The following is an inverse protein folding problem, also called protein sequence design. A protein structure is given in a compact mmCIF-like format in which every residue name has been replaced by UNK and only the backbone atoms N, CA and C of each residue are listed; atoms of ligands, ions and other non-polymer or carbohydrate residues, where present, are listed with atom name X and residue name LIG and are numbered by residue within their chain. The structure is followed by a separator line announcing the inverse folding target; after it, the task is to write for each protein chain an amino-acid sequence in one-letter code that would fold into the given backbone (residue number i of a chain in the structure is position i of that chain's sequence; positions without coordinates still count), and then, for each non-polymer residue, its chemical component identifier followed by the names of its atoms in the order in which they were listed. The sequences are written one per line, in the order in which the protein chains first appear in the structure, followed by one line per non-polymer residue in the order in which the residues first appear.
data_IF_250514197246
#
_entry.id   IF_250514197246
#
_cell.length_a   1.000
_cell.length_b   1.000
_cell.length_c   1.000
_cell.angle_alpha   90.00
_cell.angle_beta   90.00
_cell.angle_gamma   90.00
#
_symmetry.space_group_name_H-M   'P 1'
#
loop_
_entity.id
_entity.type
_entity.pdbx_description
1 polymer ?
#
# COMPACT_ATOMS: atom_id res chain seq x y z
N UNK A 1 -20.46 -7.49 1.44
CA UNK A 1 -19.31 -8.48 2.08
C UNK A 1 -20.03 -8.26 3.83
N UNK A 2 -19.91 -9.52 4.82
CA UNK A 2 -19.93 -9.31 5.79
C UNK A 2 -18.46 -9.06 6.54
N UNK A 3 -18.46 -8.78 7.77
CA UNK A 3 -17.07 -8.11 8.79
C UNK A 3 -15.82 -9.85 8.30
N UNK A 4 -16.80 -10.96 8.46
CA UNK A 4 -15.96 -12.10 8.57
C UNK A 4 -15.25 -12.48 7.30
N UNK A 5 -16.06 -12.31 6.07
CA UNK A 5 -15.42 -12.10 4.73
C UNK A 5 -14.17 -11.01 4.70
N UNK A 6 -15.07 -9.67 4.93
CA UNK A 6 -13.74 -8.97 4.94
C UNK A 6 -12.41 -8.88 5.66
N UNK A 7 -12.50 -9.65 6.63
CA UNK A 7 -11.43 -10.21 7.46
C UNK A 7 -10.37 -11.14 6.87
N UNK A 8 -11.29 -12.21 6.13
CA UNK A 8 -10.11 -13.04 5.42
C UNK A 8 -9.79 -12.04 4.06
N UNK A 9 -10.74 -11.84 3.22
CA UNK A 9 -10.05 -10.97 2.12
C UNK A 9 -8.92 -10.38 2.18
N UNK A 10 -8.98 -9.39 3.76
CA UNK A 10 -8.12 -8.55 4.20
C UNK A 10 -6.64 -9.11 4.35
N UNK A 11 -6.79 -10.39 5.07
CA UNK A 11 -5.82 -11.19 5.40
C UNK A 11 -5.07 -11.86 4.76
N UNK A 12 -5.55 -12.44 3.30
CA UNK A 12 -5.54 -12.67 2.02
C UNK A 12 -4.83 -12.27 1.45
N UNK A 13 -5.12 -10.83 1.39
CA UNK A 13 -4.19 -9.76 0.38
C UNK A 13 -3.25 -9.26 1.17
N UNK A 14 -2.63 -9.50 2.53
CA UNK A 14 -1.86 -8.92 3.39
C UNK A 14 -0.73 -9.77 3.14
N UNK A 15 -1.06 -11.00 3.16
CA UNK A 15 -0.17 -12.42 3.21
C UNK A 15 0.28 -12.21 1.30
N UNK A 16 -0.35 -11.89 0.96
CA UNK A 16 0.03 -12.18 -1.05
C UNK A 16 0.00 -10.95 -0.76
N UNK A 17 0.29 -10.26 -0.72
CA UNK A 17 1.34 -8.44 -1.17
C UNK A 17 2.64 -9.00 -0.38
N UNK A 18 2.87 -9.57 0.45
CA UNK A 18 4.26 -9.53 0.80
C UNK A 18 5.20 -10.25 0.12
N UNK A 19 6.53 -9.89 -0.07
CA UNK A 19 7.91 -10.32 -0.69
C UNK A 19 7.73 -11.70 -0.79
N UNK A 20 7.42 -12.12 -2.33
CA UNK A 20 7.55 -13.86 -2.36
C UNK A 20 8.61 -14.39 -2.25
N UNK A 21 8.70 -14.97 -0.87
CA UNK A 21 9.89 -15.38 -0.78
C UNK A 21 9.93 -17.11 -0.55
N UNK A 22 10.42 -17.89 -0.34
CA UNK A 22 10.71 -19.39 -0.08
C UNK A 22 9.49 -19.69 0.43
N UNK A 23 9.21 -19.20 2.04
CA UNK A 23 7.96 -19.37 2.98
C UNK A 23 6.95 -18.88 2.27
N UNK A 24 7.17 -17.93 1.49
CA UNK A 24 5.66 -17.38 0.84
C UNK A 24 5.27 -18.08 -0.34
N UNK A 25 5.85 -19.18 -1.04
CA UNK A 25 5.57 -20.16 -1.70
C UNK A 25 5.01 -21.11 -1.26
N UNK A 26 5.85 -21.60 -0.43
CA UNK A 26 5.43 -22.67 0.86
C UNK A 26 3.86 -22.56 1.32
N UNK A 27 3.20 -21.62 1.20
CA UNK A 27 1.94 -21.78 1.67
C UNK A 27 1.06 -21.23 0.97
N UNK A 28 0.80 -20.87 -0.43
CA UNK A 28 0.19 -21.06 -1.44
C UNK A 28 -1.04 -21.84 -1.45
N UNK A 29 -0.75 -23.32 -0.97
CA UNK A 29 -1.52 -24.56 -1.32
C UNK A 29 -2.64 -23.96 0.13
N UNK A 30 -1.97 -23.82 1.29
CA UNK A 30 -2.74 -23.54 2.53
C UNK A 30 -3.95 -21.66 2.20
N UNK A 31 -3.21 -20.93 1.54
CA UNK A 31 -3.80 -19.87 1.25
C UNK A 31 -4.76 -20.09 0.37
N UNK A 32 -4.88 -20.68 -0.86
CA UNK A 32 -5.91 -21.08 -1.48
C UNK A 32 -6.93 -21.71 -1.28
N UNK A 33 -6.88 -22.94 -0.26
CA UNK A 33 -7.86 -23.72 0.84
C UNK A 33 -9.07 -22.57 1.50
N UNK A 34 -8.47 -21.19 1.58
CA UNK A 34 -9.44 -20.44 2.40
C UNK A 34 -9.56 -19.42 1.56
N UNK A 35 -9.85 -19.96 -0.12
CA UNK A 35 -10.81 -18.98 -1.15
C UNK A 35 -12.33 -19.49 -1.10
N UNK A 36 -12.52 -20.62 -0.60
CA UNK A 36 -13.93 -20.92 -0.01
C UNK A 36 -14.49 -20.13 0.91
N UNK A 37 -14.14 -19.56 1.49
CA UNK A 37 -14.97 -18.57 2.26
C UNK A 37 -14.84 -17.56 2.58
N UNK A 38 -14.50 -16.78 0.82
CA UNK A 38 -14.36 -15.33 0.57
C UNK A 38 -15.73 -15.02 -0.76
N UNK A 39 -16.45 -14.51 -1.01
CA UNK A 39 -17.12 -14.11 -2.03
C UNK A 39 -16.55 -14.88 -3.42
N UNK A 40 -17.13 -15.30 -4.47
CA UNK A 40 -16.74 -15.79 -5.31
C UNK A 40 -16.20 -15.21 -6.28
N UNK A 41 -16.38 -13.86 -6.45
CA UNK A 41 -15.98 -13.20 -7.50
C UNK A 41 -14.72 -12.64 -6.67
N UNK A 42 -14.73 -12.02 -5.65
CA UNK A 42 -12.65 -12.23 -4.78
C UNK A 42 -11.69 -13.28 -5.16
N UNK A 43 -12.87 -14.75 -4.30
CA UNK A 43 -12.28 -15.54 -4.58
C UNK A 43 -11.60 -16.17 -5.81
N UNK A 44 -11.89 -16.03 -7.13
CA UNK A 44 -11.42 -16.10 -8.43
C UNK A 44 -10.20 -15.15 -8.68
N UNK A 45 -10.49 -13.31 -8.05
CA UNK A 45 -9.03 -12.59 -8.17
C UNK A 45 -7.84 -13.07 -7.51
N UNK A 46 -8.05 -13.58 -6.06
CA UNK A 46 -7.15 -14.56 -5.59
C UNK A 46 -6.34 -15.80 -6.14
N UNK A 47 -7.23 -16.21 -6.90
CA UNK A 47 -6.66 -17.46 -7.28
C UNK A 47 -6.18 -17.49 -8.57
N UNK A 48 -6.98 -16.52 -9.47
CA UNK A 48 -6.08 -15.80 -10.83
C UNK A 48 -4.29 -15.30 -10.34
N UNK A 49 -4.09 -15.12 -9.38
CA UNK A 49 -2.86 -14.32 -8.98
C UNK A 49 -2.30 -15.43 -8.11
N UNK A 50 -2.38 -16.81 -7.48
CA UNK A 50 -2.22 -17.66 -7.19
C UNK A 50 -1.46 -18.48 -8.64
N UNK A 51 -2.00 -18.62 -9.39
CA UNK A 51 -1.85 -19.16 -10.35
C UNK A 51 -0.72 -18.79 -11.39
N UNK A 52 -0.99 -17.49 -11.62
CA UNK A 52 -0.12 -16.38 -12.11
C UNK A 52 1.06 -16.80 -11.27
N UNK A 53 1.31 -16.33 -10.26
CA UNK A 53 2.55 -16.28 -9.46
C UNK A 53 3.57 -17.92 -9.33
N UNK A 54 2.11 -19.06 -9.21
CA UNK A 54 2.87 -20.16 -9.29
C UNK A 54 3.63 -20.72 -11.07
N UNK A 55 3.16 -19.97 -11.82
CA UNK A 55 3.41 -20.33 -13.45
C UNK A 55 4.62 -18.93 -13.55
N UNK A 56 4.87 -18.04 -13.17
CA UNK A 56 6.15 -17.23 -12.80
C UNK A 56 7.19 -17.96 -12.53
N UNK A 57 7.29 -18.48 -11.29
CA UNK A 57 8.04 -18.94 -10.43
C UNK A 57 8.78 -17.90 -9.64
N UNK A 58 9.39 -18.75 -8.56
CA UNK A 58 10.14 -17.45 -7.57
C UNK A 58 11.12 -16.27 -7.83
N UNK A 59 11.57 -16.85 -8.97
CA UNK A 59 13.05 -15.76 -9.12
C UNK A 59 12.48 -14.72 -10.03
N UNK A 60 11.77 -15.54 -11.07
CA UNK A 60 11.41 -14.03 -11.34
C UNK A 60 10.42 -13.34 -10.81
N UNK A 61 9.50 -13.76 -10.29
CA UNK A 61 7.92 -12.91 -9.49
C UNK A 61 9.02 -11.99 -8.41
N UNK A 62 10.30 -12.60 -7.96
CA UNK A 62 10.75 -11.50 -7.16
C UNK A 62 11.46 -10.46 -7.36
N UNK A 63 12.12 -10.89 -9.07
CA UNK A 63 12.25 -9.38 -9.59
C UNK A 63 11.26 -8.60 -9.90
N UNK A 64 10.04 -9.08 -10.50
CA UNK A 64 9.35 -8.24 -10.77
C UNK A 64 8.71 -7.57 -9.62
N UNK A 65 8.31 -8.31 -8.49
CA UNK A 65 8.00 -7.31 -7.02
C UNK A 65 8.84 -6.24 -6.84
N UNK A 66 10.38 -6.11 -6.94
CA UNK A 66 11.11 -5.08 -6.75
C UNK A 66 10.46 -4.46 -8.27
N UNK A 67 10.45 -4.77 -9.18
CA UNK A 67 10.20 -3.54 -10.34
C UNK A 67 9.46 -3.57 -10.57
N UNK A 68 8.68 -3.42 -9.46
CA UNK A 68 6.64 -3.35 -9.16
C UNK A 68 6.76 -2.22 -8.22
N UNK A 69 6.99 -2.55 -7.02
CA UNK A 69 6.98 -1.94 -5.71
C UNK A 69 7.85 -1.11 -5.29
N UNK A 70 9.55 -1.44 -5.41
CA UNK A 70 10.50 -0.70 -5.05
C UNK A 70 10.90 0.59 -5.88
N UNK A 71 10.33 -0.02 -7.54
CA UNK A 71 11.25 0.80 -8.38
C UNK A 71 9.96 1.87 -9.23
N UNK A 72 9.05 1.72 -8.72
CA UNK A 72 7.33 2.25 -9.36
C UNK A 72 6.74 3.57 -8.39
N UNK A 73 6.95 4.47 -8.30
CA UNK A 73 6.58 5.39 -7.63
C UNK A 73 5.27 5.41 -6.95
N UNK A 74 4.14 5.58 -7.53
CA UNK A 74 2.85 5.14 -7.89
C UNK A 74 2.38 3.90 -7.58
N UNK A 75 2.94 2.64 -7.55
CA UNK A 75 2.88 1.45 -6.92
C UNK A 75 3.56 1.08 -5.60
N UNK A 76 3.65 1.98 -5.21
CA UNK A 76 4.24 1.78 -3.66
C UNK A 76 2.92 1.42 -2.29
N UNK A 77 3.68 0.33 -1.51
CA UNK A 77 2.98 -0.52 -0.59
C UNK A 77 2.93 0.73 0.89
N UNK A 78 3.28 2.03 0.63
CA UNK A 78 3.60 2.58 2.01
C UNK A 78 2.06 3.53 1.85
N UNK A 79 1.46 3.48 2.81
CA UNK A 79 -0.01 4.09 2.30
C UNK A 79 0.81 6.31 2.75
N UNK A 80 1.15 6.37 3.45
CA UNK A 80 1.67 7.71 3.90
C UNK A 80 2.25 8.29 2.99
N UNK A 81 2.95 7.49 2.05
CA UNK A 81 3.67 8.23 0.99
C UNK A 81 3.01 9.13 0.11
N UNK A 82 1.37 8.45 -0.64
CA UNK A 82 0.63 9.14 -1.47
C UNK A 82 0.04 10.18 -0.88
N UNK A 83 0.03 10.50 0.22
CA UNK A 83 -0.20 11.80 0.75
C UNK A 83 1.01 13.03 0.93
N UNK A 84 1.83 12.26 1.43
CA UNK A 84 3.00 13.54 1.97
C UNK A 84 4.03 12.85 1.26
N UNK A 85 4.34 12.15 0.25
CA UNK A 85 5.76 11.59 -0.18
C UNK A 85 6.59 11.56 0.63
N UNK A 86 8.17 11.52 0.25
CA UNK A 86 9.31 11.51 1.07
C UNK A 86 9.52 12.66 1.77
N UNK A 87 8.51 13.93 2.08
CA UNK A 87 8.74 14.99 2.72
C UNK A 87 8.75 14.59 4.33
N UNK A 88 9.45 15.32 5.26
CA UNK A 88 9.08 15.54 6.55
C UNK A 88 7.96 15.43 7.39
N UNK A 89 6.62 15.49 6.29
CA UNK A 89 5.42 15.62 6.81
C UNK A 89 5.08 13.86 7.80
N UNK A 90 5.73 13.29 6.68
CA UNK A 90 5.93 11.67 6.49
C UNK A 90 6.15 11.34 7.93
N UNK A 91 6.99 11.78 8.55
CA UNK A 91 7.45 11.27 10.02
C UNK A 91 6.26 11.22 11.41
N UNK A 92 5.21 12.73 10.55
CA UNK A 92 3.82 12.89 11.97
C UNK A 92 3.07 11.70 11.16
N UNK A 93 2.65 11.66 9.38
CA UNK A 93 1.83 10.95 9.48
C UNK A 93 2.13 9.23 10.03
N UNK A 94 3.85 8.44 10.34
CA UNK A 94 4.09 6.98 10.71
C UNK A 94 3.19 6.99 11.78
N UNK A 95 3.49 8.32 13.39
CA UNK A 95 3.03 8.29 14.35
C UNK A 95 1.73 8.51 14.12
N UNK A 96 0.78 9.05 13.40
CA UNK A 96 -0.82 8.88 13.69
C UNK A 96 -1.01 6.73 13.35
N UNK A 97 -0.19 6.33 12.41
CA UNK A 97 -0.06 4.96 12.88
C UNK A 97 0.34 4.32 13.56
N UNK A 98 0.88 4.52 14.28
CA UNK A 98 1.11 3.80 15.71
C UNK A 98 0.00 4.12 16.84
N UNK A 99 -0.03 5.58 16.88
CA UNK A 99 -1.02 5.79 17.79
C UNK A 99 -2.64 4.67 17.43
N UNK A 100 -2.70 4.91 16.12
CA UNK A 100 -4.14 4.20 15.87
C UNK A 100 -4.19 2.11 15.95
N UNK A 101 -2.63 1.38 16.05
CA UNK A 101 -2.12 0.40 16.36
C UNK A 101 -2.70 0.35 18.08
N UNK A 102 -2.41 1.32 18.58
CA UNK A 102 -2.26 1.19 20.45
C UNK A 102 -3.35 1.33 20.66
N UNK A 103 -4.20 2.25 20.22
CA UNK A 103 -5.56 2.94 20.38
C UNK A 103 -6.39 1.83 20.22
N UNK A 104 -6.23 0.44 19.09
CA UNK A 104 -6.67 -0.95 19.30
C UNK A 104 -6.32 -1.89 20.18
N UNK A 105 -5.17 -1.17 20.90
CA UNK A 105 -4.57 -2.11 21.76
C UNK A 105 -3.57 -3.33 21.26
N UNK A 106 -2.76 -3.27 20.66
CA UNK A 106 -1.97 -3.63 19.41
C UNK A 106 -0.34 -3.12 19.89
N UNK A 107 0.91 -2.97 19.91
CA UNK A 107 1.96 -2.65 19.75
C UNK A 107 2.59 -3.12 18.63
N UNK A 108 3.45 -2.47 17.77
CA UNK A 108 3.72 -2.50 16.37
C UNK A 108 5.10 -3.17 16.61
N UNK A 109 5.44 -4.01 16.32
CA UNK A 109 6.74 -4.59 16.20
C UNK A 109 6.99 -5.33 15.13
N UNK A 110 7.09 -5.06 13.22
CA UNK A 110 7.52 -5.18 12.49
C UNK A 110 8.25 -4.82 12.20
N UNK A 111 9.29 -5.79 11.35
CA UNK A 111 10.54 -4.78 10.31
C UNK A 111 10.24 -4.06 9.74
N UNK A 112 8.89 -3.94 9.06
CA UNK A 112 8.15 -2.67 8.02
C UNK A 112 7.93 -1.64 8.92
N UNK A 113 8.11 -0.16 8.04
CA UNK A 113 7.08 0.62 8.82
C UNK A 113 5.41 0.14 9.24
N UNK A 114 4.60 1.42 9.84
CA UNK A 114 3.65 1.19 10.43
C UNK A 114 2.71 1.63 9.38
N UNK A 115 2.74 1.57 8.37
CA UNK A 115 2.27 2.04 7.05
C UNK A 115 2.18 1.34 5.74
N UNK A 116 2.81 0.44 5.91
CA UNK A 116 3.03 -0.32 5.05
C UNK A 116 1.51 -1.72 5.10
N UNK A 117 1.36 -1.71 3.77
CA UNK A 117 -0.46 -1.87 3.25
C UNK A 117 -0.46 -3.05 3.74
N UNK A 118 0.61 -4.34 3.83
CA UNK A 118 0.29 -5.20 4.51
C UNK A 118 -0.04 -5.58 5.92
N UNK A 119 0.94 -4.76 6.26
CA UNK A 119 0.66 -4.74 7.76
C UNK A 119 -0.38 -4.48 8.59
N UNK A 120 -0.73 -3.43 7.83
CA UNK A 120 -2.50 -2.16 8.16
C UNK A 120 -3.31 -3.41 7.79
N UNK A 121 -3.49 -4.08 6.64
CA UNK A 121 -4.23 -5.14 6.28
C UNK A 121 -4.53 -6.24 7.23
N UNK A 122 -2.88 -6.69 7.72
CA UNK A 122 -3.17 -7.37 9.02
C UNK A 122 -4.34 -7.22 10.10
N UNK A 123 -3.80 -6.18 10.45
CA UNK A 123 -4.18 -5.17 11.46
C UNK A 123 -5.73 -5.44 11.46
N UNK A 124 -6.61 -4.84 10.20
CA UNK A 124 -7.77 -4.88 10.00
C UNK A 124 -8.29 -6.48 9.93
N UNK A 125 -7.47 -7.22 9.66
CA UNK A 125 -8.24 -8.40 10.18
C UNK A 125 -8.09 -8.83 11.14
N UNK A 126 -6.92 -8.67 12.07
CA UNK A 126 -7.19 -9.40 13.69
C UNK A 126 -7.61 -8.76 14.23
N UNK A 127 -7.78 -7.52 14.49
CA UNK A 127 -8.09 -6.66 15.61
C UNK A 127 -9.38 -6.27 15.63
N UNK A 128 -10.42 -7.28 14.90
CA UNK A 128 -11.97 -6.68 14.82
C UNK A 128 -12.59 -5.33 15.87
N UNK A 129 -11.78 -4.10 15.42
CA UNK A 129 -11.96 -2.96 15.71
C UNK A 129 -12.36 -1.90 14.38
N UNK A 130 -13.14 -0.81 14.71
CA UNK A 130 -13.33 0.30 14.06
C UNK A 130 -12.17 0.76 13.68
N UNK A 131 -11.55 1.12 14.29
CA UNK A 131 -10.17 1.62 14.26
C UNK A 131 -9.28 1.58 12.60
N UNK A 132 -9.07 0.30 12.95
CA UNK A 132 -8.69 -0.45 11.38
C UNK A 132 -9.20 -0.28 10.36
N UNK A 133 -10.70 -0.18 10.42
CA UNK A 133 -11.41 0.10 9.53
C UNK A 133 -11.87 1.82 8.40
N UNK A 134 -11.20 2.39 9.78
CA UNK A 134 -11.10 3.81 9.85
C UNK A 134 -10.28 4.15 9.31
N UNK A 135 -8.92 3.79 9.36
CA UNK A 135 -7.46 3.61 8.75
C UNK A 135 -7.28 3.44 7.46
N UNK A 136 -7.67 2.42 6.96
CA UNK A 136 -8.15 2.09 5.55
C UNK A 136 -8.52 3.08 4.53
N UNK A 137 -9.78 3.12 5.40
CA UNK A 137 -11.13 4.29 4.52
C UNK A 137 -10.08 5.82 4.90
N UNK A 138 -9.56 6.41 5.67
CA UNK A 138 -8.39 7.32 5.50
C UNK A 138 -7.46 7.43 4.50
N UNK A 139 -6.77 6.59 4.44
CA UNK A 139 -6.11 6.69 3.41
C UNK A 139 -6.54 5.74 1.87
N UNK A 140 -8.27 5.65 1.55
CA UNK A 140 -8.65 5.32 0.30
C UNK A 140 -7.49 5.53 -1.01
N UNK A 141 -7.83 6.53 -1.41
CA UNK A 141 -6.92 7.52 -1.85
C UNK A 141 -5.72 6.47 -2.53
N UNK A 142 -4.53 6.48 -1.52
CA UNK A 142 -3.35 5.98 -1.75
C UNK A 142 -3.68 4.23 -2.64
N UNK A 143 -4.90 3.87 -1.90
CA UNK A 143 -5.27 2.58 -2.52
C UNK A 143 -5.54 2.20 -3.72
N UNK A 144 -6.57 3.03 -3.67
CA UNK A 144 -7.12 3.79 -5.33
C UNK A 144 -6.12 4.05 -6.52
N UNK A 145 -5.06 4.71 -6.14
CA UNK A 145 -3.95 5.69 -6.78
C UNK A 145 -2.97 4.11 -7.19
N UNK A 146 -2.57 3.03 -6.13
CA UNK A 146 -1.76 2.22 -6.28
C UNK A 146 -3.03 0.76 -7.45
N UNK A 147 -4.14 0.78 -7.12
CA UNK A 147 -4.91 0.07 -8.08
C UNK A 147 -4.75 0.49 -9.03
N UNK A 148 -4.97 2.13 -9.81
CA UNK A 148 -5.04 2.17 -11.03
C UNK A 148 -3.97 2.07 -11.63
N UNK A 149 -2.80 1.84 -10.99
CA UNK A 149 -1.13 2.23 -11.74
C UNK A 149 -0.71 0.64 -11.67
N UNK A 150 -1.18 -0.22 -10.68
CA UNK A 150 -1.28 -2.00 -10.92
C UNK A 150 -1.95 -2.00 -12.31
N UNK A 151 -3.32 -1.62 -12.57
CA UNK A 151 -3.86 -1.96 -13.68
C UNK A 151 -4.13 -1.08 -14.87
N UNK A 152 -2.92 -0.18 -15.17
CA UNK A 152 -2.60 0.44 -16.27
C UNK A 152 -1.26 -0.21 -16.80
N UNK A 153 -0.46 -0.99 -15.73
CA UNK A 153 0.80 -1.76 -16.29
C UNK A 153 0.75 -2.93 -16.38
N UNK A 154 -1.04 -3.44 -16.37
CA UNK A 154 -1.07 -5.07 -16.66
C UNK A 154 -0.06 -5.98 -15.22
N UNK A 155 -0.12 -5.13 -14.43
CA UNK A 155 0.58 -5.95 -13.11
C UNK A 155 -0.22 -6.91 -12.87
N UNK A 156 0.45 -8.03 -12.65
CA UNK A 156 -0.06 -9.72 -11.64
C UNK A 156 -0.56 -9.39 -10.24
N UNK A 157 -0.48 -8.10 -9.31
CA UNK A 157 -0.76 -7.89 -8.43
C UNK A 157 -1.87 -6.63 -8.55
N UNK A 158 -2.32 -6.34 -9.10
CA UNK A 158 -3.20 -5.34 -9.85
C UNK A 158 -4.81 -6.17 -9.31
N UNK A 159 -5.02 -8.09 -9.38
CA UNK A 159 -5.93 -8.50 -9.05
C UNK A 159 -6.27 -8.36 -6.92
N UNK A 160 -5.51 -8.47 -6.57
CA UNK A 160 -5.13 -8.05 -5.11
C UNK A 160 -5.71 -6.93 -4.55
N UNK A 161 -5.21 -5.37 -5.35
CA UNK A 161 -5.33 -4.62 -4.95
C UNK A 161 -6.84 -4.19 -4.83
N UNK A 162 -7.21 -4.99 -6.40
CA UNK A 162 -9.08 -4.91 -6.54
C UNK A 162 -9.49 -5.40 -5.28
N UNK A 163 -9.42 -6.82 -4.75
CA UNK A 163 -9.98 -6.95 -3.45
C UNK A 163 -10.24 -6.42 -2.28
N UNK A 164 -9.52 -5.61 -2.26
CA UNK A 164 -9.32 -4.24 -0.89
C UNK A 164 -9.68 -3.47 -1.36
N UNK A 165 -9.95 -2.78 -2.76
CA UNK A 165 -11.02 -1.41 -2.96
C UNK A 165 -12.43 -2.45 -2.97
N UNK A 166 -12.69 -3.69 -3.46
CA UNK A 166 -14.27 -3.87 -3.27
C UNK A 166 -14.72 -4.46 -1.82
N UNK A 167 -13.67 -4.64 -0.82
CA UNK A 167 -13.99 -4.56 0.59
C UNK A 167 -14.49 -3.35 1.20
N UNK A 168 -13.94 -2.24 0.74
CA UNK A 168 -14.32 -0.36 1.46
C UNK A 168 -15.81 -0.66 0.53
N UNK A 169 -15.75 1.05 1.64
CA UNK A 169 -17.13 1.30 1.00
C UNK A 169 -16.54 2.43 -0.15
N UNK A 170 -17.58 2.35 -0.69
CA UNK A 170 -17.73 3.29 -2.62
C UNK A 170 -16.96 4.49 -2.25
N UNK A 171 -16.05 4.83 -2.76
CA UNK A 171 -15.43 6.83 -2.81
C UNK A 171 -16.66 7.20 -3.24
N UNK A 172 -16.53 8.56 -2.88
CA UNK A 172 -17.34 9.83 -3.13
C UNK A 172 -17.11 10.39 -4.51
N UNK A 173 -17.71 11.14 -4.94
CA UNK A 173 -17.24 12.18 -6.13
C UNK A 173 -15.99 12.60 -5.94
N UNK A 174 -15.87 13.25 -4.80
CA UNK A 174 -15.19 14.50 -4.36
C UNK A 174 -13.48 13.84 -4.49
N UNK A 175 -14.21 12.23 -3.70
CA UNK A 175 -12.72 11.64 -3.88
C UNK A 175 -11.71 10.65 -5.20
N UNK A 176 -13.50 10.77 -5.64
CA UNK A 176 -12.48 10.07 -7.03
C UNK A 176 -12.19 11.16 -8.13
N UNK A 177 -12.03 12.54 -8.47
CA UNK A 177 -11.60 13.79 -8.32
C UNK A 177 -10.11 13.84 -7.89
N UNK A 178 -9.61 13.62 -6.66
CA UNK A 178 -8.50 14.02 -5.61
C UNK A 178 -7.53 12.52 -6.49
N UNK A 179 -8.60 11.28 -6.48
CA UNK A 179 -7.77 10.27 -6.83
C UNK A 179 -6.86 10.19 -8.01
N UNK A 180 -7.98 11.01 -9.35
CA UNK A 180 -7.64 11.21 -10.50
C UNK A 180 -6.53 12.31 -10.56
N UNK A 181 -6.48 13.39 -9.90
CA UNK A 181 -5.47 13.95 -9.90
C UNK A 181 -4.18 13.43 -9.51
N UNK A 182 -4.28 13.03 -8.18
CA UNK A 182 -3.35 11.98 -8.15
C UNK A 182 -2.35 10.60 -8.25
N UNK A 183 -3.20 10.23 -9.78
CA UNK A 183 -2.94 9.26 -10.20
C UNK A 183 -2.16 9.47 -11.53
N UNK A 184 -2.39 11.16 -11.77
CA UNK A 184 -1.93 12.13 -13.22
C UNK A 184 -0.61 12.57 -12.60
N UNK A 185 -0.39 12.85 -11.46
CA UNK A 185 0.63 13.97 -10.53
C UNK A 185 1.69 13.01 -10.13
N UNK A 186 1.35 11.85 -9.46
CA UNK A 186 1.76 10.79 -8.14
C UNK A 186 2.20 11.67 -7.27
N UNK A 187 2.64 10.81 -6.01
CA UNK A 187 2.65 11.25 -4.72
C UNK A 187 3.84 12.71 -4.17
N UNK A 188 3.25 13.86 -3.54
CA UNK A 188 4.21 14.48 -3.59
C UNK A 188 6.02 14.71 -3.42
N UNK A 189 6.40 15.36 -4.00
CA UNK A 189 7.75 15.36 -3.75
C UNK A 189 8.38 16.25 -3.17
N UNK A 190 9.19 16.05 -2.06
CA UNK A 190 10.11 17.09 -1.03
C UNK A 190 11.20 17.68 -2.73
N UNK A 191 10.84 19.19 -2.52
CA UNK A 191 11.80 20.29 -3.03
C UNK A 191 12.94 20.47 -2.96
N UNK A 192 13.54 18.86 -2.21
CA UNK A 192 15.35 20.00 -1.12
C UNK A 192 15.88 20.44 -2.43
N UNK A 193 16.18 21.82 -1.29
CA UNK A 193 17.05 22.48 -2.24
C UNK A 193 16.80 23.88 -3.02
N UNK A 194 15.40 24.18 -3.50
CA UNK A 194 15.45 25.04 -3.82
C UNK A 194 15.00 26.43 -3.22
N UNK A 195 14.12 25.91 -2.27
CA UNK A 195 13.77 27.11 -0.97
C UNK A 195 14.97 27.69 -0.40
N UNK A 196 16.01 26.70 -0.03
CA UNK A 196 17.12 26.82 0.46
C UNK A 196 18.38 27.83 -0.19
N UNK A 197 17.97 27.85 -1.65
CA UNK A 197 18.65 28.74 -2.28
C UNK A 197 18.38 30.35 -2.46
N UNK A 198 16.95 29.92 -1.95
CA UNK A 198 16.12 31.33 -2.17
C UNK A 198 16.55 32.63 -1.37
N UNK A 199 17.61 33.54 -2.16
CA UNK A 199 18.14 34.46 -1.00
C UNK A 199 19.87 34.51 -0.69
N UNK A 200 20.40 33.74 -1.20
CA UNK A 200 22.22 33.50 -0.53
C UNK A 200 22.40 34.79 -1.58
N UNK A 201 23.22 35.98 -0.79
CA UNK A 201 23.64 37.55 -1.68
C UNK A 201 25.09 36.62 -2.21
N UNK A 202 25.41 37.16 -3.50
CA UNK A 202 26.31 37.09 -4.33
C UNK A 202 27.92 37.07 -3.27
N UNK A 203 28.18 35.81 -3.73
CA UNK A 203 29.63 35.66 -3.40
C UNK A 203 30.65 37.53 -3.99
N UNK A 204 30.48 38.05 -3.31
CA UNK A 204 31.53 38.94 -3.51
C UNK A 204 32.85 38.85 -2.65
N UNK A 205 34.06 39.28 -4.07
CA UNK A 205 35.72 38.99 -3.56
C UNK A 205 35.87 40.08 -2.10
N UNK A 206 36.39 39.47 -0.89
CA UNK A 206 37.11 40.27 -0.05
C UNK A 206 38.21 40.93 -0.63
N UNK A 207 38.06 42.36 -0.44
CA UNK A 207 38.78 43.24 -1.24
C UNK A 207 40.48 42.79 -0.58
N UNK A 208 41.24 42.43 -1.58
CA UNK A 208 43.07 43.07 -1.15
C UNK A 208 43.15 44.03 -0.97
N UNK A 209 44.11 44.30 0.39
CA UNK A 209 44.36 45.85 0.68
C UNK A 209 45.17 46.49 -0.56
#
# INVERSE_FOLDING_TARGET
MNRSERSRVHMLASLLLNYPDEAWFARLDELESHLVRVPPQIAGLFAGFIDAARQTGAGQLQRDYVDTFDLKRKCSLYLSYFATGDTRKRGTALVTFIEAYRAAGWDFEAEELPDYLPAVLEFSARSEDEIAEALLAAHVEGIEVLRAALEATGSIWAPLVRTITLSLPPVDAATQERVLALVSEGPPTETVGLSFLGNLPPFSPRGNP
#
